data_IF_142370880656
#
_entry.id   IF_142370880656
#
_cell.length_a   1.000
_cell.length_b   1.000
_cell.length_c   1.000
_cell.angle_alpha   90.00
_cell.angle_beta   90.00
_cell.angle_gamma   90.00
#
_symmetry.space_group_name_H-M   'P 1'
#
loop_
_entity.id
_entity.type
_entity.pdbx_description
1 polymer ?
#
# COMPACT_ATOMS: atom_id res chain seq x y z
N UNK A 1 -10.28 0.46 -29.38
CA UNK A 1 -8.93 -0.47 -29.15
C UNK A 1 -9.01 -1.33 -27.87
N UNK A 2 -8.93 -2.35 -27.76
CA UNK A 2 -8.95 -3.48 -26.74
C UNK A 2 -7.55 -4.38 -26.98
N UNK A 3 -7.36 -4.15 -25.49
CA UNK A 3 -5.90 -4.55 -25.12
C UNK A 3 -5.99 -6.04 -24.03
N UNK A 4 -5.24 -7.13 -24.56
CA UNK A 4 -5.75 -8.39 -23.67
C UNK A 4 -4.34 -8.46 -23.37
N UNK A 5 -4.33 -9.73 -22.26
CA UNK A 5 -3.27 -10.24 -21.71
C UNK A 5 -2.83 -11.21 -22.54
N UNK A 6 -1.84 -11.95 -22.34
CA UNK A 6 -1.03 -13.09 -23.02
C UNK A 6 -2.10 -14.34 -23.37
N UNK A 7 -3.57 -14.73 -22.03
CA UNK A 7 -4.36 -15.43 -22.01
C UNK A 7 -5.68 -15.35 -22.39
N UNK A 8 -5.33 -14.03 -22.82
CA UNK A 8 -6.59 -13.37 -23.93
C UNK A 8 -7.46 -12.58 -23.17
N UNK A 9 -7.79 -12.81 -22.36
CA UNK A 9 -7.84 -11.67 -21.13
C UNK A 9 -8.71 -10.59 -21.11
N UNK A 10 -9.38 -9.40 -21.04
CA UNK A 10 -9.22 -8.13 -21.43
C UNK A 10 -8.44 -7.60 -19.86
N UNK A 11 -7.72 -6.59 -20.76
CA UNK A 11 -7.09 -5.91 -19.44
C UNK A 11 -7.57 -4.36 -19.93
N UNK A 12 -7.76 -3.59 -20.41
CA UNK A 12 -7.69 -2.02 -21.23
C UNK A 12 -8.66 -2.01 -22.23
N UNK A 13 -9.56 -0.89 -22.74
CA UNK A 13 -10.51 -0.93 -23.48
C UNK A 13 -9.89 0.85 -23.30
N UNK A 14 -9.86 1.33 -25.06
CA UNK A 14 -9.82 2.68 -25.13
C UNK A 14 -10.79 3.16 -26.45
N UNK A 15 -11.67 4.13 -26.24
CA UNK A 15 -12.15 4.58 -27.26
C UNK A 15 -12.15 5.75 -28.02
N UNK A 16 -11.54 6.31 -29.07
CA UNK A 16 -10.75 7.84 -29.18
C UNK A 16 -12.10 7.97 -30.47
N UNK A 17 -12.88 9.27 -30.52
CA UNK A 17 -13.13 10.02 -31.34
C UNK A 17 -12.13 10.03 -32.22
N UNK A 18 -13.47 10.88 -33.65
CA UNK A 18 -12.66 10.52 -35.10
C UNK A 18 -11.63 11.80 -35.39
N UNK A 19 -11.84 13.22 -34.48
CA UNK A 19 -10.62 14.18 -33.94
C UNK A 19 -9.43 13.68 -33.39
N UNK A 20 -9.36 12.36 -33.03
CA UNK A 20 -7.84 11.54 -32.01
C UNK A 20 -8.13 12.15 -30.75
N UNK A 21 -8.98 12.74 -29.86
CA UNK A 21 -9.27 12.58 -28.78
C UNK A 21 -10.18 11.24 -27.67
N UNK A 22 -9.74 11.36 -26.47
CA UNK A 22 -10.35 9.92 -26.25
C UNK A 22 -11.41 10.50 -25.57
N UNK A 23 -12.48 9.78 -25.90
CA UNK A 23 -13.59 9.03 -25.91
C UNK A 23 -13.80 8.69 -24.21
N UNK A 24 -12.85 7.34 -24.22
CA UNK A 24 -13.36 6.72 -22.96
C UNK A 24 -12.33 5.72 -22.71
N UNK A 25 -11.70 5.45 -21.79
CA UNK A 25 -10.68 4.28 -21.36
C UNK A 25 -11.13 3.65 -19.94
N UNK A 26 -11.17 2.34 -20.18
CA UNK A 26 -11.82 1.26 -18.95
C UNK A 26 -9.87 0.49 -18.88
N UNK A 27 -10.19 0.06 -17.49
CA UNK A 27 -8.94 -0.44 -16.75
C UNK A 27 -9.19 -1.62 -16.12
N UNK A 28 -9.05 -2.69 -16.21
CA UNK A 28 -9.40 -4.15 -15.77
C UNK A 28 -8.26 -3.87 -14.04
N UNK A 29 -8.77 -3.99 -13.10
CA UNK A 29 -8.66 -4.20 -11.51
C UNK A 29 -8.47 -5.72 -11.23
N UNK A 30 -7.40 -5.90 -10.02
CA UNK A 30 -7.58 -7.18 -9.57
C UNK A 30 -8.30 -7.80 -9.14
N UNK A 31 -9.59 -7.08 -8.32
CA UNK A 31 -10.67 -7.87 -8.28
C UNK A 31 -11.35 -8.32 -9.07
N UNK A 32 -10.83 -8.16 -9.98
CA UNK A 32 -11.95 -8.03 -11.78
C UNK A 32 -12.65 -7.60 -12.11
N UNK A 33 -13.13 -6.15 -11.31
CA UNK A 33 -14.10 -4.81 -11.72
C UNK A 33 -12.81 -4.14 -12.24
N UNK A 34 -13.92 -2.69 -12.70
CA UNK A 34 -13.55 -2.47 -13.91
C UNK A 34 -13.22 -0.48 -13.37
N UNK A 35 -12.07 -0.19 -13.72
CA UNK A 35 -12.09 1.80 -13.26
C UNK A 35 -12.35 2.04 -15.04
N UNK A 36 -13.26 3.24 -15.59
CA UNK A 36 -13.75 3.47 -16.47
C UNK A 36 -12.85 5.24 -16.04
N UNK A 37 -12.30 6.09 -17.02
CA UNK A 37 -11.96 7.52 -17.21
C UNK A 37 -12.90 8.12 -18.34
N UNK A 38 -13.79 8.84 -17.42
CA UNK A 38 -14.17 9.83 -18.35
C UNK A 38 -13.46 11.21 -18.68
N UNK A 39 -12.82 11.45 -19.99
CA UNK A 39 -11.80 12.50 -19.83
C UNK A 39 -12.94 13.66 -20.05
N UNK A 40 -12.04 15.21 -19.54
CA UNK A 40 -12.80 16.25 -19.64
C UNK A 40 -14.62 16.64 -18.88
N UNK A 41 -14.52 15.54 -17.99
CA UNK A 41 -15.68 15.25 -17.36
C UNK A 41 -16.58 16.62 -16.82
N UNK A 42 -15.54 17.39 -15.98
CA UNK A 42 -16.11 18.43 -14.90
C UNK A 42 -14.88 19.33 -15.38
N UNK A 43 -14.51 20.57 -13.96
CA UNK A 43 -13.84 21.45 -13.78
C UNK A 43 -13.83 20.47 -12.27
N UNK A 44 -12.69 20.97 -11.53
CA UNK A 44 -12.92 20.68 -9.82
C UNK A 44 -11.79 21.69 -9.67
N UNK A 45 -11.41 22.10 -8.40
CA UNK A 45 -10.37 22.53 -7.94
C UNK A 45 -9.69 21.66 -6.99
N UNK A 46 -7.70 21.60 -7.01
CA UNK A 46 -7.22 22.89 -7.26
C UNK A 46 -7.10 22.99 -9.01
N UNK A 47 -7.28 21.98 -9.95
CA UNK A 47 -6.74 21.77 -11.10
C UNK A 47 -7.60 22.38 -12.61
N UNK A 48 -8.82 23.05 -12.24
CA UNK A 48 -9.99 23.24 -13.17
C UNK A 48 -10.10 21.95 -13.77
N UNK A 49 -10.18 22.17 -15.37
CA UNK A 49 -10.71 20.60 -15.95
C UNK A 49 -9.66 19.34 -15.62
N UNK A 50 -11.36 18.35 -15.28
CA UNK A 50 -10.41 17.12 -14.98
C UNK A 50 -11.24 16.16 -15.41
N UNK A 51 -10.47 14.83 -15.60
CA UNK A 51 -11.17 13.65 -15.99
C UNK A 51 -11.94 12.76 -14.54
N UNK A 52 -12.78 11.82 -15.13
CA UNK A 52 -13.29 11.62 -13.88
C UNK A 52 -13.25 10.01 -14.13
N UNK A 53 -13.13 9.20 -12.48
CA UNK A 53 -12.94 8.24 -12.62
C UNK A 53 -14.55 7.46 -11.98
N UNK A 54 -14.89 6.38 -12.47
CA UNK A 54 -15.73 5.64 -12.42
C UNK A 54 -15.33 4.17 -12.06
N UNK A 55 -15.88 3.57 -11.21
CA UNK A 55 -16.37 2.08 -10.87
C UNK A 55 -17.23 1.39 -11.78
N UNK A 56 -16.89 0.24 -12.14
CA UNK A 56 -18.06 -0.10 -13.44
C UNK A 56 -17.45 -2.08 -12.19
N UNK A 57 -18.68 -2.72 -12.36
CA UNK A 57 -18.50 -4.29 -12.13
C UNK A 57 -18.54 -5.32 -12.94
N UNK A 58 -18.95 -4.86 -14.26
CA UNK A 58 -19.25 -5.41 -15.24
C UNK A 58 -18.53 -4.63 -16.75
N UNK A 59 -18.18 -4.84 -18.04
CA UNK A 59 -18.03 -4.71 -18.75
C UNK A 59 -19.23 -4.12 -19.26
N UNK A 60 -19.15 -2.42 -19.25
CA UNK A 60 -20.49 -1.83 -19.94
C UNK A 60 -20.51 -2.31 -21.35
N UNK A 61 -22.29 -2.37 -21.39
CA UNK A 61 -22.73 -2.17 -22.94
C UNK A 61 -22.60 -0.59 -23.42
N UNK A 62 -22.64 -1.28 -24.79
CA UNK A 62 -22.44 0.31 -25.37
C UNK A 62 -23.94 1.44 -24.62
N UNK A 63 -23.59 2.53 -24.52
CA UNK A 63 -24.45 3.96 -24.34
C UNK A 63 -24.43 4.36 -22.79
N UNK A 64 -23.61 5.00 -21.97
CA UNK A 64 -23.33 5.67 -20.90
C UNK A 64 -22.18 5.33 -20.33
N UNK A 65 -21.96 6.77 -19.54
CA UNK A 65 -21.19 6.33 -17.87
C UNK A 65 -22.27 5.39 -17.09
N UNK A 66 -22.16 4.23 -16.61
CA UNK A 66 -22.79 3.46 -15.94
C UNK A 66 -22.04 3.20 -14.42
N UNK A 67 -22.65 3.27 -13.31
CA UNK A 67 -21.79 3.17 -12.01
C UNK A 67 -21.49 4.24 -10.66
N UNK A 68 -20.63 3.65 -9.95
CA UNK A 68 -20.27 4.42 -8.67
C UNK A 68 -18.92 5.67 -9.11
N UNK A 69 -19.36 6.92 -8.87
CA UNK A 69 -18.82 8.15 -9.24
C UNK A 69 -17.73 7.75 -8.16
N UNK A 70 -16.34 7.71 -8.12
CA UNK A 70 -15.27 7.39 -7.32
C UNK A 70 -14.10 8.67 -6.91
N UNK A 71 -13.92 9.68 -8.06
CA UNK A 71 -12.87 10.54 -7.91
C UNK A 71 -12.72 11.19 -9.30
N UNK A 72 -12.02 12.17 -9.43
CA UNK A 72 -11.43 13.30 -10.36
C UNK A 72 -9.98 13.32 -10.25
N UNK A 73 -9.11 13.30 -11.70
CA UNK A 73 -7.84 13.93 -11.31
C UNK A 73 -7.56 14.87 -12.56
N UNK A 74 -6.62 15.58 -12.52
CA UNK A 74 -6.35 16.47 -13.66
C UNK A 74 -6.41 15.63 -15.00
N UNK A 75 -6.87 16.91 -16.05
CA UNK A 75 -7.62 16.34 -16.96
C UNK A 75 -6.14 16.51 -18.05
N UNK A 76 -6.26 15.41 -18.41
CA UNK A 76 -4.32 14.84 -19.32
C UNK A 76 -5.05 15.51 -21.35
N UNK A 77 -4.51 15.71 -22.21
CA UNK A 77 -4.02 15.06 -23.53
C UNK A 77 -3.72 13.88 -23.93
N UNK A 78 -4.67 12.93 -23.55
CA UNK A 78 -4.78 11.39 -23.90
C UNK A 78 -3.90 10.90 -24.79
N UNK A 79 -4.15 11.75 -26.33
CA UNK A 79 -3.34 11.34 -27.10
C UNK A 79 -1.49 12.14 -27.18
N UNK A 80 -1.47 12.89 -26.28
CA UNK A 80 -0.45 13.31 -26.07
C UNK A 80 0.34 13.43 -24.24
N UNK A 81 0.49 12.59 -24.03
CA UNK A 81 0.61 12.31 -22.33
C UNK A 81 2.24 13.38 -22.65
N UNK A 82 2.17 14.03 -21.43
CA UNK A 82 3.14 14.87 -21.29
C UNK A 82 3.52 15.14 -19.42
N UNK A 83 2.61 14.62 -18.54
CA UNK A 83 2.87 14.21 -17.45
C UNK A 83 1.80 13.75 -16.49
N UNK A 84 2.52 13.55 -14.99
CA UNK A 84 1.49 12.12 -13.96
C UNK A 84 0.91 13.15 -13.69
N UNK A 85 -0.59 13.30 -14.05
CA UNK A 85 -2.05 13.62 -13.41
C UNK A 85 -1.92 13.72 -12.07
N UNK A 86 -2.20 14.78 -11.39
CA UNK A 86 -2.70 14.74 -9.70
C UNK A 86 -3.92 14.52 -9.41
N UNK A 87 -4.34 13.50 -8.20
CA UNK A 87 -5.79 12.77 -8.36
C UNK A 87 -6.34 13.17 -6.76
N UNK A 88 -7.57 14.07 -7.13
CA UNK A 88 -8.34 13.91 -6.04
C UNK A 88 -8.96 12.67 -4.98
N UNK A 89 -8.45 12.46 -3.34
CA UNK A 89 -9.23 11.69 -3.27
C UNK A 89 -9.02 9.78 -3.12
N UNK A 90 -7.66 9.84 -3.31
CA UNK A 90 -7.07 8.74 -3.79
C UNK A 90 -7.72 7.36 -3.03
N UNK A 91 -8.29 7.74 -1.54
CA UNK A 91 -8.73 7.07 -0.60
C UNK A 91 -10.40 6.31 -1.13
N UNK A 92 -10.73 7.18 -2.44
CA UNK A 92 -11.92 6.63 -3.06
C UNK A 92 -12.13 5.18 -3.72
N UNK A 93 -10.39 5.30 -4.29
CA UNK A 93 -10.19 4.41 -5.22
C UNK A 93 -10.29 3.07 -4.83
N UNK A 94 -10.93 2.05 -5.39
CA UNK A 94 -10.98 0.57 -5.38
C UNK A 94 -9.29 -0.25 -5.03
N UNK A 95 -8.82 -1.21 -4.62
CA UNK A 95 -7.56 -1.56 -4.24
C UNK A 95 -6.61 -1.75 -5.73
N UNK A 96 -6.06 -1.15 -6.04
CA UNK A 96 -5.05 -1.36 -7.56
C UNK A 96 -5.76 -0.16 -8.20
N UNK A 97 -6.43 0.72 -8.12
CA UNK A 97 -7.38 1.49 -8.79
C UNK A 97 -6.39 2.51 -9.16
N UNK A 98 -5.37 3.08 -8.26
CA UNK A 98 -4.39 4.08 -8.85
C UNK A 98 -3.80 3.71 -9.91
N UNK A 99 -3.12 2.33 -9.64
CA UNK A 99 -1.66 1.95 -10.37
C UNK A 99 -2.20 1.19 -11.59
N UNK A 100 -3.43 0.94 -12.01
CA UNK A 100 -3.84 0.48 -12.92
C UNK A 100 -4.25 1.54 -13.93
N UNK A 101 -4.79 2.32 -13.61
CA UNK A 101 -4.67 3.92 -14.47
C UNK A 101 -3.53 4.62 -14.68
N UNK A 102 -2.28 4.42 -13.52
CA UNK A 102 -0.86 4.79 -13.84
C UNK A 102 -0.03 3.83 -14.89
N UNK A 103 -0.40 2.70 -14.94
CA UNK A 103 -0.15 1.74 -16.20
C UNK A 103 -0.34 2.36 -17.34
N UNK A 104 -1.66 2.64 -17.34
CA UNK A 104 -2.53 2.58 -18.86
C UNK A 104 -1.73 4.42 -19.25
N UNK A 105 -1.44 5.50 -18.21
CA UNK A 105 -0.71 6.50 -18.39
C UNK A 105 0.89 6.00 -18.86
N UNK A 106 1.20 5.05 -18.23
CA UNK A 106 2.51 4.95 -18.65
C UNK A 106 2.81 4.17 -19.91
N UNK A 107 1.35 3.34 -20.20
CA UNK A 107 1.63 2.50 -21.87
C UNK A 107 1.47 3.29 -22.82
N UNK A 108 0.56 4.06 -22.60
CA UNK A 108 0.36 5.60 -23.59
C UNK A 108 1.70 6.29 -23.64
N UNK A 109 1.88 6.96 -22.92
CA UNK A 109 3.54 7.48 -22.78
C UNK A 109 4.00 6.74 -23.23
N UNK A 110 4.71 5.96 -22.95
CA UNK A 110 5.75 5.10 -23.93
C UNK A 110 5.61 4.48 -25.63
N UNK A 111 4.40 4.18 -26.03
CA UNK A 111 4.24 4.35 -27.52
C UNK A 111 4.06 5.50 -27.59
N UNK A 112 4.25 6.78 -27.29
CA UNK A 112 3.51 8.53 -27.50
C UNK A 112 5.60 9.04 -27.84
N UNK A 113 6.52 8.17 -27.09
CA UNK A 113 7.80 7.90 -27.21
C UNK A 113 8.07 9.26 -26.32
N UNK A 114 7.23 9.16 -25.17
CA UNK A 114 7.48 10.15 -23.86
C UNK A 114 8.89 9.73 -23.68
N UNK A 115 9.86 10.15 -23.20
CA UNK A 115 11.25 9.93 -22.21
C UNK A 115 10.79 10.15 -21.06
N UNK A 116 9.95 11.41 -20.43
CA UNK A 116 10.49 11.82 -18.95
C UNK A 116 9.14 12.59 -18.88
N UNK A 117 8.76 12.33 -17.72
CA UNK A 117 7.28 12.67 -17.08
C UNK A 117 7.35 13.63 -15.78
N UNK A 118 6.77 14.62 -15.44
CA UNK A 118 6.85 15.23 -14.62
C UNK A 118 5.19 15.01 -13.23
N UNK A 119 5.84 14.68 -12.28
CA UNK A 119 4.77 14.97 -11.19
C UNK A 119 4.79 16.22 -10.64
N UNK A 120 3.45 17.14 -11.01
CA UNK A 120 3.24 18.27 -10.62
C UNK A 120 2.48 18.43 -9.39
N UNK A 121 1.84 17.72 -8.86
CA UNK A 121 0.88 17.79 -7.95
C UNK A 121 1.01 18.10 -6.51
N UNK A 122 0.18 19.08 -5.55
CA UNK A 122 0.18 19.05 -4.51
C UNK A 122 0.37 17.93 -2.84
N UNK A 123 0.17 16.58 -3.02
CA UNK A 123 0.23 16.18 -3.02
C UNK A 123 1.18 14.75 -3.01
N UNK A 124 2.71 15.41 -2.74
CA UNK A 124 3.09 13.82 -2.57
C UNK A 124 3.33 13.44 -1.85
N UNK A 125 3.00 11.93 -1.40
CA UNK A 125 3.21 10.95 -0.27
C UNK A 125 4.05 9.78 -0.61
N UNK A 126 4.52 9.29 0.18
CA UNK A 126 5.03 7.68 0.08
C UNK A 126 4.10 6.37 -0.50
N UNK A 127 2.68 6.63 -0.37
CA UNK A 127 2.30 5.93 -0.73
C UNK A 127 1.57 5.96 -2.50
N UNK A 128 2.29 7.31 -2.91
CA UNK A 128 2.05 7.93 -4.04
C UNK A 128 3.38 7.54 -5.12
N UNK A 129 4.08 7.80 -4.25
CA UNK A 129 5.99 7.55 -4.55
C UNK A 129 5.65 5.52 -4.57
N UNK A 130 5.65 5.32 -3.92
CA UNK A 130 5.29 3.30 -3.83
C UNK A 130 4.56 2.59 -5.49
N UNK A 131 3.43 3.62 -5.15
CA UNK A 131 2.24 3.17 -6.59
C UNK A 131 3.16 3.71 -7.92
N UNK A 132 3.56 4.82 -8.13
CA UNK A 132 4.82 5.24 -9.01
C UNK A 132 5.66 4.10 -9.15
N UNK A 133 6.37 3.50 -8.46
CA UNK A 133 7.54 2.47 -8.87
C UNK A 133 6.62 1.88 -9.77
N UNK A 134 5.58 1.32 -9.46
CA UNK A 134 4.93 0.20 -9.67
C UNK A 134 4.68 0.25 -11.69
N UNK A 135 4.66 1.64 -11.92
CA UNK A 135 4.53 2.07 -13.62
C UNK A 135 5.86 2.88 -13.64
N UNK A 136 6.65 3.52 -13.38
CA UNK A 136 7.69 3.91 -13.82
C UNK A 136 8.92 4.07 -13.11
N UNK A 137 10.17 4.69 -14.08
CA UNK A 137 11.26 4.58 -13.42
C UNK A 137 11.36 5.81 -12.82
N UNK A 138 12.02 6.54 -11.25
CA UNK A 138 12.47 7.49 -11.44
C UNK A 138 13.86 7.67 -11.46
N UNK A 139 14.37 9.16 -11.61
CA UNK A 139 15.34 9.68 -12.10
C UNK A 139 16.03 10.95 -11.45
N UNK A 140 17.14 11.20 -10.84
CA UNK A 140 17.94 10.30 -11.14
C UNK A 140 18.33 8.59 -10.50
N UNK A 141 18.29 7.63 -10.89
CA UNK A 141 18.10 6.34 -10.42
C UNK A 141 19.62 6.09 -9.00
N UNK A 142 20.37 6.75 -9.08
CA UNK A 142 21.17 6.75 -7.79
C UNK A 142 20.84 8.08 -6.64
N UNK A 143 19.91 8.51 -6.65
CA UNK A 143 19.58 9.50 -5.68
C UNK A 143 19.39 8.78 -4.14
N UNK A 144 20.27 9.04 -3.36
CA UNK A 144 19.86 8.35 -2.15
C UNK A 144 19.11 8.58 -1.07
N UNK A 145 18.25 9.31 -0.72
CA UNK A 145 16.68 9.68 -0.39
C UNK A 145 15.87 9.11 -1.45
N UNK A 146 15.32 8.39 -2.19
CA UNK A 146 14.38 8.90 -3.27
C UNK A 146 13.15 8.93 -2.96
N UNK A 147 12.45 8.98 -1.68
CA UNK A 147 11.23 8.97 -1.17
C UNK A 147 11.48 10.75 -0.94
N UNK A 148 12.49 11.14 -0.12
CA UNK A 148 13.17 12.68 -0.15
C UNK A 148 12.98 13.56 -0.88
N UNK A 149 13.82 13.07 -1.92
CA UNK A 149 13.73 13.75 -3.29
C UNK A 149 12.34 13.76 -4.06
N UNK A 150 11.61 12.93 -3.83
CA UNK A 150 10.36 13.03 -4.34
C UNK A 150 9.18 13.95 -3.95
N UNK A 151 9.57 13.64 -2.44
CA UNK A 151 8.74 15.09 -1.78
C UNK A 151 8.94 15.91 -1.40
N UNK A 152 10.41 16.65 -2.10
CA UNK A 152 10.65 17.95 -2.96
C UNK A 152 10.79 17.95 -3.99
N UNK A 153 10.17 17.34 -4.86
CA UNK A 153 9.97 17.26 -6.58
C UNK A 153 10.74 17.46 -7.54
N UNK A 154 11.54 16.68 -7.00
CA UNK A 154 13.32 16.97 -7.41
C UNK A 154 13.17 15.74 -8.86
N UNK A 155 12.24 14.49 -8.15
CA UNK A 155 12.35 13.68 -9.47
C UNK A 155 11.44 13.76 -10.90
N UNK A 156 11.98 13.28 -11.81
CA UNK A 156 11.33 12.99 -13.04
C UNK A 156 11.08 11.68 -13.21
N UNK A 157 10.09 11.13 -14.29
CA UNK A 157 9.65 9.66 -14.10
C UNK A 157 9.74 9.09 -15.37
N UNK A 158 10.39 8.39 -15.92
CA UNK A 158 10.63 7.54 -17.20
C UNK A 158 9.70 6.41 -17.40
N UNK A 159 8.46 6.52 -18.19
CA UNK A 159 7.23 5.43 -18.50
C UNK A 159 7.70 4.01 -18.43
N UNK A 160 7.62 3.60 -17.83
CA UNK A 160 8.09 2.04 -17.63
C UNK A 160 6.39 0.82 -17.46
N UNK A 161 5.93 1.02 -18.11
CA UNK A 161 4.69 0.08 -17.71
C UNK A 161 4.80 -1.45 -18.02
N UNK A 162 4.08 -2.07 -16.81
CA UNK A 162 4.52 -3.42 -16.39
C UNK A 162 3.19 -4.55 -17.20
N UNK A 163 3.65 -5.49 -17.46
CA UNK A 163 2.75 -6.55 -18.27
C UNK A 163 1.41 -7.19 -16.38
N UNK A 164 0.14 -7.05 -17.01
CA UNK A 164 -0.45 -7.43 -16.14
C UNK A 164 -1.48 -8.80 -16.53
N UNK A 165 -1.21 -9.69 -15.76
CA UNK A 165 -1.89 -11.41 -15.93
C UNK A 165 -2.90 -11.64 -15.04
N UNK A 166 -4.40 -11.63 -15.60
CA UNK A 166 -5.41 -12.02 -14.99
C UNK A 166 -5.39 -13.50 -14.88
N UNK A 167 -5.07 -14.52 -14.08
CA UNK A 167 -5.14 -15.79 -13.67
C UNK A 167 -6.76 -16.58 -13.26
N UNK A 168 -6.94 -17.91 -13.52
CA UNK A 168 -8.09 -18.44 -12.71
C UNK A 168 -7.95 -18.31 -11.55
N UNK A 169 -9.24 -18.30 -10.32
CA UNK A 169 -9.55 -17.85 -9.39
C UNK A 169 -8.79 -16.93 -8.84
N UNK A 170 -8.92 -15.67 -9.61
CA UNK A 170 -8.56 -14.15 -8.73
C UNK A 170 -7.56 -14.00 -8.54
N UNK A 171 -6.66 -14.58 -9.59
CA UNK A 171 -5.14 -14.04 -9.25
C UNK A 171 -4.87 -13.19 -10.45
N UNK A 172 -4.07 -12.08 -9.97
CA UNK A 172 -3.88 -11.23 -10.58
C UNK A 172 -2.40 -11.21 -10.54
N UNK A 173 -1.36 -10.75 -11.58
CA UNK A 173 -0.50 -10.77 -11.44
C UNK A 173 1.13 -9.37 -12.36
N UNK A 174 1.68 -9.11 -11.91
CA UNK A 174 2.15 -7.77 -12.54
C UNK A 174 4.15 -8.22 -12.84
N UNK A 175 3.82 -8.18 -14.16
CA UNK A 175 5.38 -8.53 -14.58
C UNK A 175 6.10 -7.35 -15.31
N UNK A 176 7.58 -7.66 -15.09
CA UNK A 176 8.55 -6.93 -16.01
C UNK A 176 9.59 -7.65 -16.17
N UNK A 177 9.49 -8.30 -16.97
CA UNK A 177 10.87 -9.88 -17.12
C UNK A 177 10.77 -10.24 -15.95
N UNK A 178 10.24 -9.78 -14.65
CA UNK A 178 9.99 -11.08 -13.80
C UNK A 178 8.64 -10.95 -12.99
N UNK A 179 7.83 -11.78 -12.25
CA UNK A 179 6.96 -11.67 -11.21
C UNK A 179 7.25 -10.27 -9.91
N UNK A 180 6.39 -9.16 -10.50
CA UNK A 180 6.98 -7.76 -9.22
C UNK A 180 5.81 -8.13 -8.26
N UNK A 181 4.38 -8.40 -8.43
CA UNK A 181 3.58 -8.23 -7.76
C UNK A 181 2.31 -9.78 -7.95
N UNK A 182 1.97 -9.78 -6.82
CA UNK A 182 0.58 -10.77 -7.30
C UNK A 182 -0.79 -10.23 -6.35
N UNK A 183 -1.80 -10.24 -6.79
CA UNK A 183 -3.04 -10.63 -6.09
C UNK A 183 -3.72 -11.78 -6.18
N UNK A 184 -4.08 -12.39 -4.92
CA UNK A 184 -5.12 -13.21 -4.97
C UNK A 184 -5.97 -13.46 -4.36
N UNK A 185 -6.96 -13.36 -4.03
CA UNK A 185 -8.35 -13.44 -3.24
C UNK A 185 -8.46 -12.12 -2.26
N UNK A 186 -8.14 -11.17 -3.08
CA UNK A 186 -7.92 -9.70 -2.63
C UNK A 186 -6.26 -9.20 -1.42
N UNK A 187 -5.83 -10.44 -1.16
CA UNK A 187 -4.55 -10.22 -1.09
C UNK A 187 -3.09 -9.99 -1.83
N UNK A 188 -2.60 -8.88 -1.74
CA UNK A 188 -1.69 -8.86 -2.33
C UNK A 188 -0.07 -8.73 -1.64
N UNK A 189 0.75 -9.54 -2.83
CA UNK A 189 2.16 -9.86 -2.41
C UNK A 189 3.14 -8.80 -3.55
N UNK A 190 4.59 -8.50 -2.65
CA UNK A 190 5.43 -7.44 -3.56
C UNK A 190 6.38 -8.25 -3.10
N UNK A 191 7.19 -8.18 -3.71
CA UNK A 191 8.78 -8.28 -4.14
C UNK A 191 9.56 -7.33 -3.11
N UNK A 192 10.25 -7.68 -1.86
CA UNK A 192 10.87 -6.83 -1.41
C UNK A 192 11.83 -5.69 -2.00
N UNK A 193 12.29 -5.48 -2.87
CA UNK A 193 12.81 -5.11 -4.15
C UNK A 193 12.16 -4.48 -4.97
N UNK A 194 12.39 -3.17 -5.29
CA UNK A 194 11.43 -2.40 -6.04
C UNK A 194 12.56 -1.34 -6.66
N UNK A 195 13.27 -0.92 -8.13
CA UNK A 195 13.93 -0.28 -8.24
C UNK A 195 15.33 0.45 -6.92
N UNK A 196 15.33 -0.73 -6.37
CA UNK A 196 16.49 -0.56 -5.32
C UNK A 196 16.39 0.19 -3.91
N UNK A 197 14.63 0.33 -4.03
CA UNK A 197 13.88 0.80 -2.86
C UNK A 197 13.61 -0.48 -2.04
N UNK A 198 13.78 -0.51 -0.66
CA UNK A 198 13.45 -1.74 -0.20
C UNK A 198 11.68 -1.39 0.53
N UNK A 199 10.88 -2.77 -0.24
CA UNK A 199 9.66 -1.98 0.24
C UNK A 199 9.54 -3.33 1.70
N UNK A 200 8.97 -2.90 2.85
CA UNK A 200 8.47 -3.09 3.82
C UNK A 200 6.95 -3.58 3.81
N UNK A 201 6.90 -4.90 3.25
CA UNK A 201 5.60 -5.43 3.28
C UNK A 201 5.28 -7.05 3.53
N UNK A 202 4.26 -7.83 4.84
CA UNK A 202 4.11 -8.99 5.26
C UNK A 202 4.73 -9.81 3.95
N UNK A 203 3.52 -9.89 3.33
CA UNK A 203 3.32 -10.53 2.26
C UNK A 203 4.44 -10.57 0.92
N UNK A 204 5.30 -11.30 1.15
CA UNK A 204 6.42 -10.99 -0.24
C UNK A 204 6.42 -11.80 -1.13
N UNK A 205 6.73 -11.83 -2.52
CA UNK A 205 7.28 -12.49 -3.74
C UNK A 205 8.43 -13.06 -3.24
N UNK A 206 8.89 -14.29 -3.49
CA UNK A 206 10.41 -14.53 -3.49
C UNK A 206 10.50 -15.47 -5.18
N UNK A 207 11.55 -15.43 -4.96
CA UNK A 207 12.25 -16.81 -5.96
C UNK A 207 12.59 -17.92 -5.58
N UNK A 208 12.61 -19.25 -6.25
CA UNK A 208 12.82 -20.15 -5.39
C UNK A 208 12.87 -21.20 -6.93
N UNK A 209 14.11 -22.69 -6.73
CA UNK A 209 14.28 -23.07 -7.61
C UNK A 209 13.28 -23.83 -8.66
N UNK A 210 11.78 -24.23 -7.46
CA UNK A 210 10.68 -24.36 -8.27
C UNK A 210 10.15 -23.64 -8.81
N UNK A 211 10.35 -22.17 -8.53
CA UNK A 211 9.30 -21.08 -9.39
C UNK A 211 9.39 -19.88 -8.54
N UNK A 212 8.10 -19.13 -8.18
CA UNK A 212 7.99 -18.35 -7.77
C UNK A 212 6.96 -18.36 -6.60
N UNK A 213 7.64 -18.09 -4.99
CA UNK A 213 6.71 -18.10 -4.44
C UNK A 213 5.75 -17.05 -3.29
N UNK A 214 4.63 -16.76 -3.10
CA UNK A 214 4.16 -16.07 -2.32
C UNK A 214 4.03 -16.28 -0.71
N UNK A 215 4.74 -15.45 0.06
CA UNK A 215 4.37 -15.96 1.20
C UNK A 215 4.11 -14.89 2.24
N UNK A 216 3.64 -15.03 3.46
CA UNK A 216 3.76 -14.07 4.70
C UNK A 216 5.33 -14.32 5.11
N UNK A 217 5.61 -13.09 5.95
CA UNK A 217 6.87 -12.96 5.99
C UNK A 217 7.04 -11.98 7.54
N UNK A 218 7.32 -12.26 8.52
CA UNK A 218 7.90 -11.32 9.66
C UNK A 218 9.29 -11.62 10.42
N UNK A 219 9.57 -10.59 11.05
CA UNK A 219 10.98 -10.49 11.77
C UNK A 219 12.00 -10.96 10.85
N UNK A 220 12.23 -11.04 9.75
CA UNK A 220 13.00 -11.04 8.73
C UNK A 220 12.75 -12.63 7.97
N UNK A 221 11.83 -13.22 8.30
CA UNK A 221 11.82 -14.96 7.84
C UNK A 221 10.29 -14.82 6.51
N UNK A 222 10.50 -15.77 6.40
CA UNK A 222 9.42 -16.42 6.11
C UNK A 222 8.46 -17.39 6.97
N UNK A 223 7.46 -17.02 7.39
CA UNK A 223 6.41 -18.16 8.11
C UNK A 223 5.66 -18.94 7.38
N UNK A 224 4.71 -18.59 6.47
CA UNK A 224 4.15 -18.98 5.39
C UNK A 224 3.94 -18.97 4.07
N UNK A 225 4.01 -20.39 3.62
CA UNK A 225 4.18 -20.28 1.71
C UNK A 225 2.72 -20.37 1.85
N UNK A 226 1.63 -19.62 0.57
CA UNK A 226 0.94 -19.63 0.66
C UNK A 226 0.55 -19.51 -1.08
N UNK A 227 1.21 -19.19 -2.05
CA UNK A 227 0.98 -19.28 -3.86
C UNK A 227 2.30 -19.87 -3.96
N UNK A 228 2.41 -21.06 -5.03
CA UNK A 228 3.57 -21.16 -5.74
C UNK A 228 3.15 -20.80 -7.43
N UNK A 229 4.00 -20.24 -8.22
CA UNK A 229 3.86 -19.66 -9.44
C UNK A 229 4.85 -19.97 -10.10
N UNK A 230 4.69 -19.97 -11.52
CA UNK A 230 6.08 -20.56 -12.63
C UNK A 230 6.53 -18.76 -12.78
N UNK A 231 7.52 -19.15 -13.33
CA UNK A 231 8.39 -18.00 -13.71
C UNK A 231 8.11 -16.68 -14.36
N UNK A 232 6.99 -17.37 -15.44
CA UNK A 232 5.99 -16.97 -15.94
C UNK A 232 4.83 -16.06 -15.27
N UNK A 233 4.78 -16.33 -14.43
CA UNK A 233 3.57 -15.98 -13.03
C UNK A 233 2.25 -16.74 -13.63
N UNK A 234 2.03 -17.74 -13.83
CA UNK A 234 0.93 -18.89 -13.67
C UNK A 234 0.87 -19.33 -12.46
N UNK A 235 -0.20 -19.67 -11.51
CA UNK A 235 -0.64 -20.39 -10.90
C UNK A 235 -0.64 -21.93 -10.79
N UNK A 236 0.51 -22.37 -10.41
CA UNK A 236 1.14 -23.61 -10.14
C UNK A 236 0.34 -24.23 -8.91
N UNK A 237 0.22 -23.93 -7.66
CA UNK A 237 -0.73 -24.79 -6.48
C UNK A 237 -0.98 -23.32 -5.17
N UNK A 238 -2.05 -23.56 -5.26
CA UNK A 238 -2.75 -22.45 -3.94
C UNK A 238 -2.13 -23.68 -2.59
N UNK A 239 -0.99 -23.03 -1.85
CA UNK A 239 -0.51 -23.72 -0.76
C UNK A 239 -1.33 -23.47 0.46
N UNK A 240 -2.21 -24.91 0.97
CA UNK A 240 -2.99 -24.62 2.33
C UNK A 240 -2.37 -24.60 3.25
N UNK A 241 -2.86 -23.15 4.17
CA UNK A 241 -2.17 -23.02 5.48
C UNK A 241 -2.34 -24.31 6.48
N UNK A 242 -1.21 -23.99 7.64
CA UNK A 242 -2.05 -25.08 9.11
C UNK A 242 -2.53 -24.10 9.62
N UNK A 243 -3.60 -24.89 9.87
CA UNK A 243 -4.98 -23.96 10.67
C UNK A 243 -4.16 -22.85 11.68
N UNK A 244 -4.78 -21.97 11.73
CA UNK A 244 -4.36 -20.97 12.66
C UNK A 244 -4.98 -21.37 13.98
N UNK A 245 -4.56 -22.00 14.98
CA UNK A 245 -4.11 -21.85 16.21
C UNK A 245 -4.04 -20.63 16.82
N UNK A 246 -4.41 -21.06 18.57
CA UNK A 246 -3.77 -19.65 19.37
C UNK A 246 -5.52 -19.40 19.97
N UNK A 247 -5.70 -19.61 21.45
CA UNK A 247 -6.32 -18.71 22.28
C UNK A 247 -6.17 -17.38 21.94
N UNK A 248 -7.06 -16.51 21.76
CA UNK A 248 -7.00 -15.06 21.70
C UNK A 248 -6.94 -14.21 23.40
N UNK A 249 -5.39 -14.04 23.39
CA UNK A 249 -5.13 -13.24 24.61
C UNK A 249 -4.63 -11.70 24.76
N UNK A 250 -5.22 -10.79 25.49
CA UNK A 250 -4.74 -9.41 25.15
C UNK A 250 -2.98 -8.98 25.03
N UNK A 251 -2.76 -8.35 24.12
CA UNK A 251 -1.38 -7.94 24.43
C UNK A 251 -1.37 -6.89 25.43
N UNK A 252 0.08 -6.83 26.27
CA UNK A 252 0.58 -5.95 27.88
C UNK A 252 0.33 -4.28 27.52
N UNK A 253 -0.48 -4.05 27.91
CA UNK A 253 -0.66 -2.25 28.00
C UNK A 253 0.91 -1.65 27.47
N UNK A 254 1.54 -1.42 28.18
CA UNK A 254 3.44 -1.18 27.69
C UNK A 254 3.44 -1.79 25.96
N UNK A 255 3.45 -2.69 25.59
CA UNK A 255 3.83 -3.20 24.00
C UNK A 255 2.56 -2.44 22.89
N UNK A 256 1.12 -1.93 23.64
CA UNK A 256 0.47 -1.31 23.21
C UNK A 256 0.68 -0.06 22.76
N UNK A 257 1.31 0.88 23.90
CA UNK A 257 1.57 1.98 24.46
C UNK A 257 2.64 2.00 23.51
N UNK A 258 4.01 1.50 23.49
CA UNK A 258 5.15 1.49 22.29
C UNK A 258 5.01 1.48 21.20
N UNK A 259 4.05 0.91 20.63
CA UNK A 259 3.60 0.50 19.01
C UNK A 259 2.91 1.72 18.65
N UNK A 260 1.83 2.21 19.39
CA UNK A 260 1.25 4.03 19.11
C UNK A 260 2.03 4.51 19.43
N UNK A 261 3.36 4.55 20.33
CA UNK A 261 4.63 5.68 20.06
C UNK A 261 5.21 5.55 19.22
N UNK A 262 5.55 4.08 18.50
CA UNK A 262 6.36 4.11 17.25
C UNK A 262 5.01 4.52 16.17
N UNK A 263 4.37 4.44 15.88
CA UNK A 263 3.75 4.65 14.56
C UNK A 263 3.28 6.51 14.90
N UNK A 264 3.01 7.22 15.95
CA UNK A 264 3.09 8.77 15.89
C UNK A 264 4.28 9.44 15.69
N UNK A 265 5.65 8.61 16.36
CA UNK A 265 6.78 9.28 16.11
C UNK A 265 7.04 9.14 14.66
N UNK A 266 6.54 8.51 13.45
CA UNK A 266 6.52 8.13 12.01
C UNK A 266 5.76 8.96 11.49
N UNK A 267 4.52 9.69 11.78
CA UNK A 267 3.33 10.54 11.23
C UNK A 267 3.72 11.98 11.61
N UNK A 268 2.84 12.75 11.04
CA UNK A 268 2.73 14.11 11.04
C UNK A 268 2.31 14.54 12.49
N UNK A 269 3.02 15.31 13.04
CA UNK A 269 2.87 15.98 14.11
C UNK A 269 1.52 16.20 15.16
N UNK A 270 0.77 16.67 14.16
CA UNK A 270 -0.86 16.56 14.34
C UNK A 270 -1.81 15.17 14.35
N UNK A 271 -0.95 14.28 14.20
CA UNK A 271 -1.70 13.25 14.39
C UNK A 271 -1.42 12.24 15.35
N UNK A 272 -0.36 12.38 16.20
CA UNK A 272 0.44 11.69 17.36
C UNK A 272 -0.53 11.64 18.46
N UNK A 273 -1.18 12.79 18.98
CA UNK A 273 -2.50 12.64 20.12
C UNK A 273 -3.32 11.85 19.50
N UNK A 274 -4.14 11.82 18.45
CA UNK A 274 -5.34 11.10 17.84
C UNK A 274 -4.55 9.44 17.76
N UNK A 275 -3.61 9.33 17.14
CA UNK A 275 -3.21 8.02 17.33
C UNK A 275 -3.25 7.53 18.66
N UNK A 276 -2.73 7.97 19.57
CA UNK A 276 -2.19 7.56 20.78
C UNK A 276 -3.75 6.90 21.51
N UNK A 277 -4.81 8.34 21.37
CA UNK A 277 -5.94 7.70 21.69
C UNK A 277 -6.85 7.02 21.15
N UNK A 278 -7.02 6.40 19.68
CA UNK A 278 -7.12 5.07 18.69
C UNK A 278 -6.91 3.91 19.67
N UNK A 279 -5.24 4.17 20.01
CA UNK A 279 -4.75 3.00 20.51
C UNK A 279 -4.92 2.27 21.76
N UNK A 280 -5.60 3.58 22.24
CA UNK A 280 -6.13 3.30 24.16
C UNK A 280 -7.49 2.91 23.91
N UNK A 281 -8.41 2.80 22.80
CA UNK A 281 -9.57 2.67 22.25
C UNK A 281 -9.61 1.03 22.08
N UNK A 282 -8.86 0.74 21.05
CA UNK A 282 -8.80 -0.37 20.59
C UNK A 282 -7.78 -1.33 21.36
N UNK A 283 -8.85 -3.07 21.38
CA UNK A 283 -8.47 -4.15 21.80
C UNK A 283 -7.25 -4.71 20.84
N UNK A 284 -6.04 -4.69 21.62
CA UNK A 284 -5.19 -5.56 20.94
C UNK A 284 -4.56 -6.68 21.45
N UNK A 285 -5.27 -7.86 20.86
CA UNK A 285 -4.57 -9.15 20.79
C UNK A 285 -4.02 -9.87 20.49
N UNK A 286 -2.76 -11.30 20.83
CA UNK A 286 -2.61 -12.33 19.59
C UNK A 286 -3.79 -12.78 19.86
N UNK A 287 -3.77 -13.95 18.74
CA UNK A 287 -4.40 -15.10 18.62
C UNK A 287 -4.31 -15.70 17.36
N UNK A 288 -5.50 -16.68 16.75
CA UNK A 288 -5.28 -16.86 15.71
C UNK A 288 -5.88 -16.16 14.22
N UNK A 289 -5.05 -16.10 13.33
CA UNK A 289 -5.46 -15.56 12.06
C UNK A 289 -4.43 -16.28 10.66
N UNK A 290 -5.58 -16.27 9.92
CA UNK A 290 -5.36 -17.02 8.59
C UNK A 290 -4.65 -15.80 7.29
N UNK A 291 -3.86 -16.70 6.88
CA UNK A 291 -3.07 -16.26 5.78
C UNK A 291 -2.44 -14.76 5.82
N UNK A 292 -2.71 -14.06 7.33
CA UNK A 292 -2.50 -13.08 7.44
C UNK A 292 -1.20 -12.59 8.66
N UNK A 293 -0.89 -11.79 8.93
CA UNK A 293 -0.48 -11.42 10.31
C UNK A 293 -1.37 -10.45 11.43
N UNK A 294 -2.54 -9.50 10.89
CA UNK A 294 -3.36 -8.95 11.25
C UNK A 294 -4.68 -9.22 11.21
N UNK A 295 -5.86 -9.15 12.10
CA UNK A 295 -7.20 -8.95 12.04
C UNK A 295 -8.00 -7.80 12.21
N UNK A 296 -8.30 -6.83 11.47
CA UNK A 296 -8.71 -5.65 11.52
C UNK A 296 -10.26 -5.55 12.19
N UNK A 297 -10.86 -5.57 12.95
CA UNK A 297 -12.19 -5.21 13.52
C UNK A 297 -12.19 -4.32 13.99
N UNK A 298 -13.79 -3.46 14.44
CA UNK A 298 -13.90 -2.24 14.58
C UNK A 298 -13.36 -1.87 15.73
N UNK A 299 -13.40 -2.82 17.13
CA UNK A 299 -13.03 -2.75 18.37
C UNK A 299 -11.59 -3.15 19.02
N UNK A 300 -11.67 -4.03 18.12
CA UNK A 300 -10.35 -4.74 18.02
C UNK A 300 -9.22 -4.99 17.29
N UNK A 301 -7.82 -5.42 17.30
CA UNK A 301 -7.37 -5.96 16.23
C UNK A 301 -6.88 -7.24 17.06
N UNK A 302 -6.48 -7.94 16.14
CA UNK A 302 -5.84 -9.47 16.69
C UNK A 302 -4.35 -9.72 15.76
N UNK A 303 -3.44 -9.65 16.50
CA UNK A 303 -2.44 -10.13 15.59
C UNK A 303 -1.75 -11.69 15.97
N UNK A 304 -1.01 -11.85 14.88
CA UNK A 304 -1.48 -13.10 14.54
C UNK A 304 -0.59 -14.61 15.64
N UNK A 305 -0.31 -15.22 16.06
CA UNK A 305 -0.01 -16.13 17.33
C UNK A 305 1.76 -16.86 16.02
N UNK A 306 1.30 -16.72 14.98
CA UNK A 306 2.50 -17.25 14.35
C UNK A 306 3.79 -16.18 14.29
N UNK A 307 3.07 -14.55 14.23
CA UNK A 307 3.94 -13.73 14.07
C UNK A 307 4.70 -13.74 16.09
N UNK A 308 3.56 -14.25 17.19
CA UNK A 308 4.51 -14.39 18.14
C UNK A 308 5.09 -15.26 18.73
N UNK A 309 4.92 -16.66 18.11
CA UNK A 309 5.68 -17.87 17.86
C UNK A 309 7.04 -17.37 17.28
N UNK A 310 7.33 -16.93 16.10
CA UNK A 310 8.25 -16.27 15.94
C UNK A 310 9.60 -15.60 16.39
N UNK A 311 8.83 -14.56 17.07
CA UNK A 311 9.06 -13.42 18.01
C UNK A 311 9.95 -14.28 19.50
N UNK A 312 8.86 -15.70 19.68
CA UNK A 312 9.81 -15.99 21.21
C UNK A 312 10.90 -17.09 20.15
N UNK A 313 10.84 -17.45 19.21
CA UNK A 313 11.93 -18.58 19.09
C UNK A 313 13.05 -17.60 18.67
N UNK A 314 12.93 -16.10 17.92
CA UNK A 314 14.08 -15.05 17.76
C UNK A 314 14.91 -14.67 18.82
N UNK A 315 13.81 -14.45 20.03
CA UNK A 315 14.73 -14.24 21.27
C UNK A 315 15.12 -15.19 22.32
N UNK A 316 14.66 -16.73 21.89
CA UNK A 316 15.12 -17.96 22.44
C UNK A 316 16.65 -18.35 22.09
N UNK A 317 16.75 -17.46 20.50
CA UNK A 317 17.78 -18.32 19.69
C UNK A 317 19.08 -16.62 20.36
N UNK A 318 18.47 -15.66 20.59
CA UNK A 318 19.49 -14.70 21.00
C UNK A 318 20.27 -14.65 22.08
N UNK A 319 21.72 -14.55 21.93
CA UNK A 319 22.54 -14.64 22.98
C UNK A 319 23.03 -13.40 24.01
N UNK A 320 21.78 -13.52 25.02
CA UNK A 320 22.04 -12.44 25.85
C UNK A 320 20.97 -11.36 25.78
N UNK A 321 21.13 -10.23 26.64
CA UNK A 321 20.24 -8.86 27.13
C UNK A 321 20.22 -8.06 25.96
N UNK A 322 21.61 -7.80 25.48
CA UNK A 322 21.36 -6.88 23.92
C UNK A 322 20.78 -7.54 22.53
N UNK A 323 21.35 -8.59 22.45
CA UNK A 323 20.38 -9.13 21.13
C UNK A 323 18.94 -9.31 21.05
N UNK A 324 18.67 -9.99 22.43
CA UNK A 324 17.47 -9.85 22.66
C UNK A 324 16.39 -8.74 22.84
N UNK A 325 17.08 -7.36 22.73
CA UNK A 325 16.46 -6.27 23.01
C UNK A 325 16.22 -5.72 21.95
N UNK A 326 17.61 -5.94 21.04
CA UNK A 326 17.31 -5.79 19.58
C UNK A 326 16.25 -6.25 18.76
N UNK A 327 15.94 -7.71 19.17
CA UNK A 327 15.38 -8.32 18.80
C UNK A 327 13.97 -8.04 18.97
N UNK A 328 13.42 -7.53 20.37
CA UNK A 328 12.05 -6.91 20.64
C UNK A 328 11.80 -5.58 20.41
N UNK A 329 12.54 -4.83 19.95
CA UNK A 329 13.04 -3.39 19.36
C UNK A 329 12.39 -3.67 17.57
N UNK A 330 12.95 -4.54 17.19
CA UNK A 330 12.75 -4.79 15.45
C UNK A 330 11.43 -5.36 15.70
N UNK A 331 10.31 -6.56 16.00
CA UNK A 331 9.14 -6.56 16.55
C UNK A 331 8.13 -5.32 17.11
N UNK A 332 8.14 -4.59 17.73
CA UNK A 332 7.71 -3.13 18.16
C UNK A 332 7.79 -2.78 16.94
N UNK A 333 8.60 -2.20 16.10
CA UNK A 333 8.78 -1.29 14.56
C UNK A 333 7.70 -2.19 13.43
N UNK A 334 8.08 -3.20 13.60
CA UNK A 334 7.42 -4.52 12.79
C UNK A 334 5.99 -3.76 12.97
N UNK A 335 5.59 -4.53 14.28
CA UNK A 335 4.09 -3.98 14.60
C UNK A 335 3.59 -2.77 14.57
N UNK A 336 4.47 -1.54 14.50
CA UNK A 336 3.87 -0.32 14.63
C UNK A 336 4.23 -0.38 12.74
N UNK A 337 4.67 -0.41 11.76
CA UNK A 337 4.43 -1.30 10.64
C UNK A 337 3.13 -1.94 10.10
N UNK A 338 2.95 -2.83 10.34
CA UNK A 338 1.76 -3.22 10.87
C UNK A 338 0.00 -2.56 11.27
N UNK A 339 0.18 -1.91 11.83
CA UNK A 339 -0.42 -1.49 12.27
C UNK A 339 -0.58 0.24 12.44
N UNK A 340 0.06 0.49 11.46
CA UNK A 340 0.25 1.83 11.36
C UNK A 340 -0.68 2.91 10.63
N UNK A 341 -1.49 1.59 9.25
CA UNK A 341 -2.10 2.54 8.42
C UNK A 341 -3.79 2.66 8.61
N UNK A 342 -4.13 1.81 9.84
CA UNK A 342 -5.33 1.11 10.26
C UNK A 342 -5.57 2.43 11.94
N UNK A 343 -4.58 2.32 12.36
CA UNK A 343 -4.60 3.58 13.42
C UNK A 343 -4.18 5.10 13.07
N UNK A 344 -3.37 5.52 11.71
CA UNK A 344 -3.15 6.74 11.12
C UNK A 344 -4.80 6.74 10.66
N UNK A 345 -5.58 5.92 10.03
CA UNK A 345 -6.66 6.23 9.05
C UNK A 345 -7.94 6.52 10.49
N UNK A 346 -7.55 5.38 11.44
CA UNK A 346 -8.61 5.94 12.38
C UNK A 346 -8.57 7.30 12.97
N UNK A 347 -7.30 8.03 13.27
CA UNK A 347 -6.71 9.12 14.08
C UNK A 347 -7.24 10.16 12.62
N UNK A 348 -7.11 9.96 11.58
CA UNK A 348 -7.52 11.15 10.48
C UNK A 348 -9.16 11.19 10.76
N UNK A 349 -9.77 10.05 10.68
CA UNK A 349 -11.02 9.92 10.89
C UNK A 349 -11.75 11.08 12.36
N UNK A 350 -11.14 10.84 13.27
CA UNK A 350 -11.38 11.45 14.52
C UNK A 350 -11.07 12.89 14.12
N UNK A 351 -10.13 13.78 13.82
CA UNK A 351 -9.78 14.75 13.41
C UNK A 351 -10.57 15.40 12.16
N UNK A 352 -11.02 14.79 11.54
CA UNK A 352 -11.72 15.59 10.37
C UNK A 352 -13.32 15.03 10.84
N UNK A 353 -13.73 14.68 12.08
CA UNK A 353 -14.83 14.63 12.86
C UNK A 353 -14.96 16.07 13.18
N UNK A 354 -13.80 16.25 13.57
CA UNK A 354 -13.75 17.75 14.70
C UNK A 354 -14.37 18.94 14.67
N UNK A 355 -14.85 20.45 15.02
CA UNK A 355 -15.40 21.52 14.31
C UNK A 355 -14.07 21.54 13.54
N UNK A 356 -14.18 22.77 12.48
CA UNK A 356 -13.09 23.77 11.72
C UNK A 356 -12.36 24.28 12.42
N UNK A 357 -12.67 24.56 13.87
CA UNK A 357 -11.69 25.74 14.52
C UNK A 357 -10.91 24.60 15.65
N UNK A 358 -11.24 23.40 15.79
CA UNK A 358 -10.77 22.57 16.61
C UNK A 358 -9.48 21.67 15.62
N UNK A 359 -9.73 21.56 14.52
CA UNK A 359 -8.52 21.11 13.24
C UNK A 359 -7.87 22.07 13.30
N UNK A 360 -7.88 23.31 13.11
CA UNK A 360 -7.42 24.59 12.78
C UNK A 360 -6.29 24.15 14.15
N UNK A 361 -6.52 24.47 15.46
CA UNK A 361 -5.68 24.52 16.69
C UNK A 361 -5.03 23.23 15.96
N UNK A 362 -5.44 22.04 15.88
CA UNK A 362 -4.80 20.42 15.71
C UNK A 362 -3.50 20.79 14.89
N UNK A 363 -3.61 21.63 13.58
CA UNK A 363 -2.50 21.66 12.80
C UNK A 363 -2.13 23.24 12.86
N UNK A 364 -2.29 23.92 13.21
CA UNK A 364 -1.66 25.21 13.91
C UNK A 364 -0.52 25.05 14.98
N UNK A 365 -0.09 24.04 15.91
CA UNK A 365 0.78 23.53 16.64
C UNK A 365 1.84 23.04 15.36
N UNK A 366 1.95 22.32 14.35
CA UNK A 366 2.83 22.84 13.59
C UNK A 366 3.39 24.11 13.44
N UNK A 367 3.65 25.04 14.49
CA UNK A 367 4.31 26.41 14.55
C UNK A 367 5.58 25.94 15.51
N UNK A 368 5.37 25.03 16.15
CA UNK A 368 5.91 25.03 17.55
C UNK A 368 6.52 23.38 17.71
N UNK A 369 7.70 22.94 17.59
CA UNK A 369 8.06 21.78 17.39
C UNK A 369 7.52 21.45 19.23
N UNK A 370 6.87 19.96 19.09
CA UNK A 370 6.60 19.99 20.62
C UNK A 370 8.12 19.57 21.59
N UNK A 371 7.72 19.94 23.07
CA UNK A 371 9.57 19.65 23.52
C UNK A 371 9.72 18.09 23.32
N UNK A 372 11.43 18.02 23.36
CA UNK A 372 11.82 16.88 22.94
C UNK A 372 11.67 15.98 24.55
N UNK A 373 10.44 15.95 25.22
CA UNK A 373 10.55 15.47 26.58
C UNK A 373 10.72 13.63 26.51
N UNK A 374 11.28 13.13 25.49
CA UNK A 374 11.59 11.51 25.14
C UNK A 374 10.41 10.79 25.61
N UNK A 375 9.11 11.17 25.28
CA UNK A 375 8.18 10.53 26.11
C UNK A 375 7.75 9.05 24.99
N UNK A 376 7.96 8.97 24.19
CA UNK A 376 7.62 8.34 22.92
C UNK A 376 8.87 7.33 22.87
N UNK A 377 10.01 7.75 23.35
CA UNK A 377 11.52 6.98 23.27
C UNK A 377 10.93 6.15 24.65
N UNK A 378 10.71 6.70 25.42
CA UNK A 378 10.18 5.67 27.02
C UNK A 378 9.64 4.63 26.41
N UNK A 379 7.98 5.63 26.38
CA UNK A 379 7.18 3.59 25.59
C UNK A 379 7.21 3.12 25.06
N UNK A 380 8.70 2.76 23.89
CA UNK A 380 9.03 2.34 23.22
C UNK A 380 10.13 1.26 23.94
N UNK A 381 10.75 2.30 24.49
CA UNK A 381 11.73 0.81 25.82
C UNK A 381 10.84 0.23 26.64
N UNK A 382 9.87 0.86 27.14
CA UNK A 382 9.31 0.09 28.30
C UNK A 382 8.03 -0.97 27.44
N UNK A 383 8.16 -0.75 26.20
CA UNK A 383 7.09 -1.86 25.34
C UNK A 383 8.14 -3.18 24.94
N UNK A 384 9.61 -3.06 24.82
CA UNK A 384 10.92 -3.75 24.60
C UNK A 384 10.73 -4.70 25.96
N UNK A 385 10.87 -4.20 27.39
CA UNK A 385 10.84 -5.07 28.18
C UNK A 385 9.29 -5.40 28.54
N UNK A 386 8.45 -5.11 28.17
CA UNK A 386 7.32 -5.88 27.78
C UNK A 386 7.14 -7.11 27.20
N UNK A 387 7.80 -6.85 26.13
CA UNK A 387 7.73 -8.35 24.92
C UNK A 387 8.57 -9.18 25.32
N UNK A 388 9.98 -8.68 26.20
CA UNK A 388 10.88 -9.70 27.30
C UNK A 388 10.28 -10.70 27.92
N UNK A 389 9.28 -9.90 28.83
CA UNK A 389 9.16 -10.61 29.79
C UNK A 389 7.77 -11.44 29.27
N UNK A 390 6.41 -10.85 28.27
CA UNK A 390 5.16 -11.68 27.70
C UNK A 390 5.95 -12.48 26.62
N UNK A 391 6.66 -12.46 26.19
CA UNK A 391 7.28 -13.51 24.75
C UNK A 391 8.65 -14.31 25.69
N UNK A 392 9.71 -14.16 26.39
CA UNK A 392 10.41 -14.66 27.06
C UNK A 392 10.09 -15.75 28.04
N UNK A 393 9.13 -15.79 28.66
CA UNK A 393 8.47 -17.02 29.71
C UNK A 393 7.84 -17.91 28.82
#
# INVERSE_FOLDING_TARGET
>A
MKIFDRLGNPVSELAWAGDGSLESARVRLPDGSWLSVEPRATTAPPWGLSDRLWRAERFPEPGGWAGERLTVFEALDWARIDRIPSLAEPARLPPGGGTAVLNLIAELAREQGAARLAYRGPYPTEQLFLALLESFRYEPADAQDPLAAFMAGELVWTPAPHERLFGAEGLYVQRRGRVEKVVFRGAAYYRPDWQSVARHAPKRVRDVSEGVLCSLWALGRPLEDHLLLSPAGDLLRVLEPAAAEGLARPIAPDIRAGVAAAVAAGSGAPLAPAIEDVARAIALEWGAVTRDLILVERDRIRVSESFRRALAETLAAAGGRGPRATAALTAVVELAGLLGDELRARAQARLAALPPEAQARALDALGTPPPADGRHARAIADAIEALLSDVGA
#
